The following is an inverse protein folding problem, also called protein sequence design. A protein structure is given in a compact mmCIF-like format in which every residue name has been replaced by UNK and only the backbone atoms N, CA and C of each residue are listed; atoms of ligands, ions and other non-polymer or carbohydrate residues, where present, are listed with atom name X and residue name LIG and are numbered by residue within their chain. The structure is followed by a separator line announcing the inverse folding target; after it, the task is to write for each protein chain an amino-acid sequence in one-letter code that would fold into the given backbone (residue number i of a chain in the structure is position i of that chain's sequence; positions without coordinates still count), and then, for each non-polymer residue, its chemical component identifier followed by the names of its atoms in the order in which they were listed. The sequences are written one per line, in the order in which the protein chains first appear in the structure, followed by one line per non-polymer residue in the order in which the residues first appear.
data_IF_004571626201
#
_entry.id   IF_004571626201
#
_cell.length_a   1.000
_cell.length_b   1.000
_cell.length_c   1.000
_cell.angle_alpha   90.00
_cell.angle_beta   90.00
_cell.angle_gamma   90.00
#
_symmetry.space_group_name_H-M   'P 1'
#
loop_
_entity.id
_entity.type
_entity.pdbx_description
1 polymer ?
#
# COMPACT_ATOMS: atom_id res chain seq x y z
N UNK A 1 -5.45 12.79 20.70
CA UNK A 1 -3.89 13.11 20.07
C UNK A 1 -4.46 13.07 18.42
N UNK A 2 -3.96 14.16 17.63
CA UNK A 2 -4.66 15.08 16.81
C UNK A 2 -3.70 14.03 15.33
N UNK A 3 -4.71 12.75 15.31
CA UNK A 3 -3.90 12.43 13.69
C UNK A 3 -3.79 12.61 12.43
N UNK A 4 -2.55 14.06 12.23
CA UNK A 4 -2.47 14.75 11.31
C UNK A 4 -1.78 15.27 10.74
N UNK A 5 -0.67 14.58 11.78
CA UNK A 5 0.85 15.45 10.86
C UNK A 5 1.96 14.27 10.80
N UNK A 6 1.19 12.98 10.08
CA UNK A 6 2.01 12.00 9.68
C UNK A 6 3.40 12.44 9.07
N UNK A 7 4.48 12.33 9.51
CA UNK A 7 6.30 12.53 9.34
C UNK A 7 6.35 11.79 7.88
N UNK A 8 6.77 12.20 7.31
CA UNK A 8 7.07 11.83 5.49
C UNK A 8 7.69 10.35 5.93
N UNK A 9 8.85 10.15 7.16
CA UNK A 9 8.44 8.92 7.43
C UNK A 9 8.10 7.86 7.97
N UNK A 10 6.96 8.69 8.86
CA UNK A 10 5.76 7.52 8.85
C UNK A 10 4.86 7.20 7.53
N UNK A 11 4.56 8.25 6.71
CA UNK A 11 4.06 8.10 5.32
C UNK A 11 4.64 7.00 4.39
N UNK A 12 6.32 6.92 4.93
CA UNK A 12 7.21 6.34 3.92
C UNK A 12 7.21 4.58 4.60
N UNK A 13 6.95 4.79 5.73
CA UNK A 13 6.56 3.40 6.41
C UNK A 13 4.91 2.45 6.28
N UNK A 14 4.15 3.59 6.38
CA UNK A 14 2.85 3.48 6.06
C UNK A 14 2.63 2.87 4.26
N UNK A 15 3.36 3.51 3.61
CA UNK A 15 3.41 3.22 2.36
C UNK A 15 4.08 1.52 1.99
N UNK A 16 4.87 1.05 2.68
CA UNK A 16 5.91 0.04 2.52
C UNK A 16 4.94 -0.65 3.60
N UNK A 17 4.40 -1.00 4.38
CA UNK A 17 3.20 -1.60 5.17
C UNK A 17 2.64 -1.97 4.27
N UNK A 18 1.52 -1.31 3.51
CA UNK A 18 0.34 -1.31 2.20
C UNK A 18 1.12 -2.52 1.31
N UNK A 19 2.33 -2.01 0.46
CA UNK A 19 3.17 -2.88 -0.47
C UNK A 19 3.20 -4.22 0.11
N UNK A 20 3.72 -4.66 1.42
CA UNK A 20 4.23 -6.00 2.10
C UNK A 20 2.77 -6.81 2.22
N UNK A 21 1.98 -5.94 2.83
CA UNK A 21 0.55 -6.46 3.10
C UNK A 21 -0.12 -7.31 1.56
N UNK A 22 0.00 -6.51 0.76
CA UNK A 22 -0.52 -6.51 -0.36
C UNK A 22 0.11 -7.87 -1.43
N UNK A 23 1.26 -7.91 -1.37
CA UNK A 23 2.43 -8.83 -1.84
C UNK A 23 2.28 -10.07 -0.66
N UNK A 24 2.15 -9.99 0.53
CA UNK A 24 1.55 -11.57 1.30
C UNK A 24 0.21 -11.98 0.62
N UNK A 25 -0.42 -11.12 0.52
CA UNK A 25 -2.34 -11.91 0.23
C UNK A 25 -2.02 -12.03 -1.48
N UNK A 26 -1.46 -11.43 -2.20
CA UNK A 26 -1.21 -11.94 -3.80
C UNK A 26 -0.33 -13.11 -3.69
N UNK A 27 0.97 -13.37 -2.87
CA UNK A 27 1.47 -14.25 -3.06
C UNK A 27 1.14 -15.65 -2.39
N UNK A 28 0.34 -15.73 -1.31
CA UNK A 28 -0.51 -17.10 -0.78
C UNK A 28 -1.80 -17.12 -1.86
N UNK A 29 -2.32 -16.01 -2.78
CA UNK A 29 -3.41 -16.38 -3.99
C UNK A 29 -2.18 -16.98 -5.39
N UNK A 30 -1.83 -18.39 -5.11
CA UNK A 30 -1.19 -18.43 -6.77
C UNK A 30 -2.57 -18.78 -7.62
N UNK A 31 -3.20 -17.85 -7.60
CA UNK A 31 -4.38 -17.68 -8.48
C UNK A 31 -3.71 -17.17 -10.29
N UNK A 32 -3.46 -17.89 -10.80
CA UNK A 32 -3.45 -17.85 -11.98
C UNK A 32 -4.13 -17.61 -13.38
N UNK A 33 -4.33 -15.62 -13.11
CA UNK A 33 -4.56 -14.61 -13.53
C UNK A 33 -4.55 -13.77 -14.04
N UNK A 34 -3.25 -13.34 -15.21
CA UNK A 34 -3.03 -12.31 -15.12
C UNK A 34 -1.52 -11.76 -14.61
N UNK A 35 -0.39 -12.70 -14.34
CA UNK A 35 0.62 -11.69 -14.72
C UNK A 35 1.45 -10.97 -14.29
N UNK A 36 1.86 -11.40 -13.12
CA UNK A 36 2.89 -10.44 -12.48
C UNK A 36 3.09 -8.84 -12.68
N UNK A 37 2.36 -7.91 -13.16
CA UNK A 37 2.55 -6.49 -12.40
C UNK A 37 0.79 -6.11 -11.93
N UNK A 38 0.72 -6.43 -10.41
CA UNK A 38 -0.02 -5.32 -10.08
C UNK A 38 0.38 -4.13 -10.51
N UNK A 39 -0.26 -3.40 -11.51
CA UNK A 39 0.49 -2.03 -12.04
C UNK A 39 0.25 -0.69 -10.74
N UNK A 40 -0.85 -1.28 -10.03
CA UNK A 40 -1.25 -0.15 -8.84
C UNK A 40 0.22 -0.10 -8.15
N UNK A 41 0.20 -2.00 -7.42
CA UNK A 41 1.66 -1.85 -6.43
C UNK A 41 2.83 -1.51 -7.38
N UNK A 42 3.32 -1.58 -8.21
CA UNK A 42 4.15 -0.70 -8.83
C UNK A 42 4.23 0.50 -8.73
N UNK A 43 3.08 0.91 -9.18
CA UNK A 43 3.31 2.40 -9.43
C UNK A 43 3.07 3.15 -7.68
N UNK A 44 2.77 2.75 -6.67
CA UNK A 44 2.39 2.93 -5.59
C UNK A 44 3.91 2.74 -4.85
N UNK A 45 4.51 1.81 -5.31
CA UNK A 45 6.24 1.90 -5.02
C UNK A 45 7.44 3.03 -5.52
N UNK A 46 6.24 3.30 -6.93
CA UNK A 46 7.31 4.33 -7.24
C UNK A 46 7.16 5.90 -6.58
N UNK A 47 5.95 5.71 -6.63
CA UNK A 47 5.71 7.03 -5.71
C UNK A 47 5.47 7.09 -4.40
N UNK A 48 6.33 6.34 -3.40
CA UNK A 48 7.08 6.55 -2.90
C UNK A 48 8.50 6.40 -2.54
N UNK A 49 8.99 5.87 -3.60
CA UNK A 49 10.61 6.21 -3.91
C UNK A 49 10.52 7.72 -3.50
N UNK A 50 9.42 8.11 -4.60
CA UNK A 50 9.14 9.68 -5.23
C UNK A 50 9.02 10.80 -4.29
N UNK A 51 8.94 10.35 -3.33
CA UNK A 51 8.53 11.20 -2.12
C UNK A 51 6.87 11.84 -1.80
N UNK A 52 6.31 10.85 -3.28
CA UNK A 52 4.97 11.18 -3.18
C UNK A 52 4.00 9.90 -2.62
N UNK A 53 4.29 9.95 -1.33
CA UNK A 53 4.10 8.70 -0.40
C UNK A 53 2.15 8.77 -0.26
N UNK A 54 2.10 10.26 -0.53
CA UNK A 54 0.42 10.23 -0.12
C UNK A 54 -0.45 9.27 -1.29
N UNK A 55 -0.11 9.69 -2.52
CA UNK A 55 -0.41 9.11 -3.69
C UNK A 55 -0.38 7.68 -3.52
N UNK A 56 0.85 7.33 -3.28
CA UNK A 56 1.49 5.68 -3.35
C UNK A 56 0.38 5.12 -1.98
N UNK A 57 0.20 5.76 -0.57
CA UNK A 57 -0.93 5.13 -0.14
C UNK A 57 -2.62 5.30 -0.63
N UNK A 58 -3.02 5.85 -0.82
CA UNK A 58 -3.91 5.93 -1.66
C UNK A 58 -4.47 4.82 -2.78
N UNK A 59 -3.50 5.14 -3.53
CA UNK A 59 -3.84 3.76 -4.35
C UNK A 59 -3.54 2.32 -4.08
N UNK A 60 -2.32 2.39 -3.29
CA UNK A 60 -2.64 1.16 -2.14
C UNK A 60 -4.37 0.88 -1.26
N UNK A 61 -4.67 1.84 -1.07
CA UNK A 61 -6.01 1.83 0.04
C UNK A 61 -7.07 1.36 -1.19
N UNK A 62 -6.91 2.48 -1.85
CA UNK A 62 -7.84 1.85 -3.31
C UNK A 62 -7.81 0.55 -3.48
N UNK A 63 -6.23 0.07 -4.02
CA UNK A 63 -7.08 -1.10 -4.68
C UNK A 63 -7.04 -2.32 -3.67
N UNK A 64 -6.77 -1.89 -2.06
CA UNK A 64 -7.03 -3.31 -1.52
C UNK A 64 -8.70 -3.06 -0.97
N UNK A 65 -9.43 -2.03 -0.70
CA UNK A 65 -10.38 -1.68 -0.95
C UNK A 65 -11.66 -2.84 -2.01
N UNK A 66 -11.13 -2.22 -3.09
CA UNK A 66 -11.16 -2.67 -4.27
C UNK A 66 -11.70 -4.62 -4.47
N UNK A 67 -10.21 -5.15 -4.19
CA UNK A 67 -10.26 -6.46 -3.82
C UNK A 67 -11.02 -6.43 -1.95
N UNK A 68 -11.68 -5.67 -1.75
CA UNK A 68 -12.15 -5.97 -0.52
C UNK A 68 -11.24 -6.71 0.43
N UNK A 69 -10.28 -6.77 0.61
CA UNK A 69 -8.86 -6.41 1.78
C UNK A 69 -9.67 -5.17 3.08
N UNK A 70 -9.34 -6.00 4.07
CA UNK A 70 -9.52 -4.89 5.08
C UNK A 70 -7.75 -4.53 4.73
N UNK A 71 -7.81 -2.93 5.05
CA UNK A 71 -7.06 -2.28 5.30
C UNK A 71 -6.14 -2.10 6.50
N UNK A 72 -4.96 -2.25 6.72
CA UNK A 72 -4.27 -2.66 8.09
C UNK A 72 -4.01 -1.66 8.46
N UNK A 73 -4.57 -1.33 9.88
CA UNK A 73 -4.83 -0.06 10.30
C UNK A 73 -3.27 0.67 10.12
N UNK A 74 -3.37 1.79 10.23
CA UNK A 74 -2.04 2.95 10.35
C UNK A 74 -1.62 2.11 12.13
N UNK A 75 -0.48 1.13 11.82
CA UNK A 75 -0.35 1.00 13.69
C UNK A 75 -0.41 1.80 14.50
N UNK A 76 -0.44 1.17 15.86
CA UNK A 76 -0.98 2.77 16.94
C UNK A 76 0.75 3.12 16.90
N UNK A 77 1.25 4.67 16.60
CA UNK A 77 2.52 5.38 16.53
C UNK A 77 2.93 5.10 18.00
#
# INVERSE_FOLDING_TARGET
MPASAQSSRQLEARCQQLIDFFDYYTNSRRENSDGHRNHTRIGAEIDCDRGKYRDGIAAMEKLLRDKKYELPAAGPG
#
